data_IF_768927312244
#
_entry.id   IF_768927312244
#
_cell.length_a   1.000
_cell.length_b   1.000
_cell.length_c   1.000
_cell.angle_alpha   90.00
_cell.angle_beta   90.00
_cell.angle_gamma   90.00
#
_symmetry.space_group_name_H-M   'P 1'
#
loop_
_entity.id
_entity.type
_entity.pdbx_description
1 polymer ?
#
# COMPACT_ATOMS: atom_id res chain seq x y z
N UNK A 1 -37.77 -5.85 49.98
CA UNK A 1 -38.39 -6.49 49.16
C UNK A 1 -37.84 -7.73 48.83
N UNK A 2 -37.72 -9.20 49.91
CA UNK A 2 -38.85 -10.07 50.04
C UNK A 2 -39.40 -10.71 49.36
N UNK A 3 -39.90 -11.01 48.51
CA UNK A 3 -39.37 -13.03 48.77
C UNK A 3 -40.56 -13.86 48.04
N UNK A 4 -39.77 -14.69 47.11
CA UNK A 4 -40.20 -16.23 47.40
C UNK A 4 -41.43 -16.12 46.45
N UNK A 5 -42.36 -17.68 46.18
CA UNK A 5 -41.46 -19.00 45.94
C UNK A 5 -42.40 -19.56 45.37
N UNK A 6 -41.93 -20.72 44.32
CA UNK A 6 -42.33 -22.43 44.21
C UNK A 6 -41.88 -22.98 43.53
N UNK A 7 -41.51 -24.51 43.30
CA UNK A 7 -41.09 -25.19 44.22
C UNK A 7 -40.46 -26.33 43.32
N UNK A 8 -39.41 -26.52 43.62
CA UNK A 8 -38.83 -27.83 44.46
C UNK A 8 -39.01 -29.65 43.84
N UNK A 9 -38.56 -30.73 43.27
CA UNK A 9 -37.79 -31.43 43.81
C UNK A 9 -37.08 -32.36 43.19
N UNK A 10 -35.88 -32.76 43.22
CA UNK A 10 -34.89 -33.68 43.25
C UNK A 10 -35.18 -35.42 42.02
N UNK A 11 -34.15 -35.52 41.55
CA UNK A 11 -32.88 -36.49 41.83
C UNK A 11 -32.13 -36.11 40.55
N UNK A 12 -30.73 -36.37 40.38
CA UNK A 12 -29.60 -36.31 41.18
C UNK A 12 -28.44 -35.62 41.09
N UNK A 13 -27.18 -36.26 41.89
CA UNK A 13 -26.07 -35.12 41.91
C UNK A 13 -25.08 -35.69 40.63
N UNK A 14 -24.65 -35.08 40.18
CA UNK A 14 -22.76 -35.11 40.44
C UNK A 14 -22.01 -33.90 39.32
N UNK A 15 -21.41 -33.11 40.64
CA UNK A 15 -20.96 -31.77 40.89
C UNK A 15 -20.40 -31.48 39.25
N UNK A 16 -20.03 -30.09 39.06
CA UNK A 16 -19.53 -29.39 37.99
C UNK A 16 -18.29 -29.08 38.29
N UNK A 17 -17.44 -29.87 38.48
CA UNK A 17 -16.46 -30.20 38.89
C UNK A 17 -15.53 -31.36 37.52
N UNK A 18 -15.89 -31.67 35.97
CA UNK A 18 -15.74 -32.57 35.17
C UNK A 18 -16.93 -32.18 34.23
N UNK A 19 -16.35 -30.78 33.87
CA UNK A 19 -16.44 -30.28 32.53
C UNK A 19 -15.36 -30.39 31.69
N UNK A 20 -14.71 -31.75 31.59
CA UNK A 20 -13.23 -32.00 31.04
C UNK A 20 -12.17 -30.99 30.18
N UNK A 21 -11.77 -30.63 30.81
CA UNK A 21 -10.32 -29.95 30.14
C UNK A 21 -9.76 -31.33 29.27
N UNK A 22 -10.08 -30.56 28.15
CA UNK A 22 -9.49 -30.96 26.44
C UNK A 22 -7.95 -31.86 26.75
N UNK A 23 -7.21 -32.70 27.22
CA UNK A 23 -6.46 -33.16 27.71
C UNK A 23 -5.52 -33.33 26.66
N UNK A 24 -5.02 -32.06 26.32
CA UNK A 24 -3.59 -32.84 25.70
C UNK A 24 -2.56 -33.08 26.82
N UNK A 25 -2.60 -34.17 26.88
CA UNK A 25 -1.40 -35.11 27.74
C UNK A 25 -0.39 -34.77 27.35
N UNK A 26 0.61 -34.13 27.89
CA UNK A 26 1.86 -33.92 28.07
C UNK A 26 2.86 -34.95 27.02
N UNK A 27 3.41 -34.87 25.95
CA UNK A 27 4.19 -35.29 26.05
C UNK A 27 5.16 -36.94 26.00
N UNK A 28 4.74 -37.81 26.32
CA UNK A 28 5.97 -38.60 27.07
C UNK A 28 7.40 -38.40 26.54
N UNK A 29 8.63 -38.87 27.75
CA UNK A 29 9.82 -38.68 27.15
C UNK A 29 10.14 -39.75 25.60
N UNK A 30 9.86 -40.78 25.77
CA UNK A 30 9.51 -41.45 23.90
C UNK A 30 9.15 -41.15 23.56
N UNK A 31 7.85 -39.70 23.44
CA UNK A 31 7.17 -39.19 22.46
C UNK A 31 8.28 -38.28 21.99
N UNK A 32 9.29 -37.48 22.98
CA UNK A 32 9.50 -36.54 22.44
C UNK A 32 11.26 -36.48 21.82
N UNK A 33 11.31 -38.35 22.66
CA UNK A 33 12.75 -38.69 22.00
C UNK A 33 12.45 -39.36 20.65
N UNK A 34 11.71 -39.63 20.05
CA UNK A 34 10.60 -40.11 18.64
C UNK A 34 10.85 -38.96 17.75
N UNK A 35 9.98 -38.10 18.30
CA UNK A 35 10.31 -36.66 17.45
C UNK A 35 11.52 -36.03 17.76
N UNK A 36 12.47 -35.96 18.37
CA UNK A 36 14.00 -35.65 18.33
C UNK A 36 14.92 -36.55 17.03
N UNK A 37 14.97 -37.81 17.14
CA UNK A 37 15.14 -38.99 16.54
C UNK A 37 14.98 -38.59 14.91
N UNK A 38 13.15 -38.36 14.54
CA UNK A 38 12.53 -38.22 13.40
C UNK A 38 13.31 -36.79 12.62
N UNK A 39 13.62 -35.34 13.78
CA UNK A 39 14.03 -34.56 13.38
C UNK A 39 15.49 -34.71 12.72
N UNK A 40 16.14 -35.26 13.47
CA UNK A 40 17.84 -35.89 13.08
C UNK A 40 18.11 -36.45 12.15
N UNK A 41 16.93 -37.83 11.19
CA UNK A 41 17.12 -38.51 10.10
C UNK A 41 16.01 -38.05 9.19
N UNK A 42 15.58 -36.97 9.25
CA UNK A 42 15.36 -36.04 8.13
C UNK A 42 15.95 -34.96 7.78
N UNK A 43 17.46 -34.28 8.65
CA UNK A 43 17.63 -33.32 8.47
C UNK A 43 19.36 -34.28 7.57
N UNK A 44 19.39 -35.43 8.12
CA UNK A 44 20.42 -36.10 7.58
C UNK A 44 21.83 -35.84 7.63
N UNK A 45 22.33 -34.88 8.51
CA UNK A 45 23.49 -34.29 8.76
C UNK A 45 24.34 -34.64 10.20
N UNK A 46 25.46 -34.60 10.13
CA UNK A 46 26.16 -34.78 11.14
C UNK A 46 26.07 -33.85 12.42
N UNK A 47 25.38 -32.25 12.19
CA UNK A 47 24.96 -31.75 13.48
C UNK A 47 23.84 -31.95 14.05
N UNK A 48 22.17 -32.75 13.13
CA UNK A 48 21.23 -32.98 13.31
C UNK A 48 21.71 -34.34 14.54
N UNK A 49 22.64 -35.25 14.03
CA UNK A 49 22.77 -36.26 15.15
C UNK A 49 23.49 -36.27 15.94
N UNK A 50 24.34 -34.82 16.05
CA UNK A 50 24.67 -34.90 17.67
C UNK A 50 24.22 -34.11 18.11
N UNK A 51 23.11 -33.32 18.02
CA UNK A 51 22.24 -32.71 18.67
C UNK A 51 21.20 -33.14 19.80
N UNK A 52 20.73 -33.99 18.84
CA UNK A 52 20.09 -35.98 19.37
C UNK A 52 21.01 -36.17 20.13
N UNK A 53 22.10 -36.83 20.33
CA UNK A 53 23.04 -37.66 20.59
C UNK A 53 23.40 -36.60 21.99
N UNK A 54 22.95 -35.65 22.35
CA UNK A 54 23.44 -34.67 23.30
C UNK A 54 22.35 -34.27 24.14
N UNK A 55 21.32 -34.78 24.06
CA UNK A 55 19.91 -34.86 24.68
C UNK A 55 19.75 -36.10 24.92
N UNK A 56 19.72 -37.05 24.40
CA UNK A 56 19.12 -38.57 24.37
C UNK A 56 20.70 -39.34 23.86
N UNK A 57 21.88 -39.34 24.41
CA UNK A 57 22.93 -40.03 24.21
C UNK A 57 23.00 -41.26 25.07
N UNK A 58 22.35 -41.64 25.56
CA UNK A 58 21.89 -43.24 26.18
C UNK A 58 20.63 -44.18 25.16
N UNK A 59 19.80 -43.22 24.26
CA UNK A 59 18.43 -43.82 23.56
C UNK A 59 19.20 -45.26 22.56
N UNK A 60 18.10 -45.71 22.37
CA UNK A 60 18.11 -47.09 21.30
C UNK A 60 18.59 -46.71 20.22
N UNK A 61 18.68 -45.28 19.66
CA UNK A 61 18.67 -44.92 18.71
C UNK A 61 20.31 -44.25 18.69
N UNK A 62 20.97 -44.11 19.96
CA UNK A 62 22.44 -43.10 20.03
C UNK A 62 23.73 -43.78 19.23
N UNK A 63 23.32 -45.23 19.15
CA UNK A 63 24.39 -45.92 17.90
C UNK A 63 24.17 -46.60 16.96
N UNK A 64 23.07 -45.87 16.12
CA UNK A 64 22.45 -45.60 14.82
C UNK A 64 22.95 -44.58 14.89
N UNK A 65 23.00 -43.41 15.58
CA UNK A 65 23.07 -41.70 15.12
C UNK A 65 24.63 -41.75 15.16
N UNK A 66 25.65 -42.65 16.20
CA UNK A 66 26.73 -42.39 15.75
C UNK A 66 27.72 -43.22 14.74
N UNK A 67 26.85 -44.46 14.10
CA UNK A 67 26.81 -45.27 12.92
C UNK A 67 26.64 -44.16 11.45
N UNK A 68 25.72 -43.31 11.63
CA UNK A 68 25.31 -42.63 10.37
C UNK A 68 25.82 -41.22 10.39
N UNK A 69 26.68 -40.72 11.74
CA UNK A 69 27.45 -39.73 11.32
C UNK A 69 28.89 -40.24 10.91
N UNK A 70 29.02 -41.25 11.14
CA UNK A 70 30.69 -41.84 10.16
C UNK A 70 30.40 -42.06 9.39
N UNK A 71 29.04 -42.73 8.96
CA UNK A 71 28.90 -43.54 7.38
C UNK A 71 29.66 -41.55 6.39
N UNK A 72 28.20 -40.69 7.06
CA UNK A 72 28.11 -39.51 6.20
C UNK A 72 29.41 -38.53 5.81
N UNK A 73 30.22 -38.97 6.69
CA UNK A 73 31.63 -38.13 6.97
C UNK A 73 32.72 -39.07 6.23
N UNK A 74 32.61 -40.55 5.64
CA UNK A 74 32.85 -41.29 4.94
C UNK A 74 32.98 -41.08 3.24
N UNK A 75 31.56 -41.33 3.09
CA UNK A 75 30.27 -40.38 2.08
C UNK A 75 31.71 -39.08 1.44
N UNK A 76 31.49 -38.47 2.65
CA UNK A 76 31.90 -36.61 2.33
C UNK A 76 33.55 -36.59 1.91
N UNK A 77 34.31 -37.30 2.56
CA UNK A 77 35.46 -37.97 2.24
C UNK A 77 35.86 -38.51 0.65
N UNK A 78 34.89 -39.47 0.57
CA UNK A 78 34.94 -40.03 -0.79
C UNK A 78 34.44 -38.90 -2.12
N UNK A 79 33.45 -38.24 -1.38
CA UNK A 79 33.21 -37.49 -2.38
C UNK A 79 33.83 -36.22 -2.85
N UNK A 80 34.40 -35.66 -1.62
CA UNK A 80 36.05 -34.81 -1.61
C UNK A 80 36.92 -34.90 -2.50
N UNK A 81 37.20 -36.56 -2.78
CA UNK A 81 38.46 -36.76 -3.19
C UNK A 81 38.04 -37.32 -4.39
N UNK A 82 36.77 -37.41 -5.25
CA UNK A 82 35.97 -37.35 -6.65
C UNK A 82 36.29 -35.82 -7.15
N UNK A 83 36.12 -34.86 -6.44
CA UNK A 83 35.60 -33.58 -6.93
C UNK A 83 36.86 -33.14 -6.95
N UNK A 84 37.59 -33.44 -6.52
CA UNK A 84 39.24 -32.86 -6.60
C UNK A 84 40.09 -33.55 -7.91
N UNK A 85 39.56 -34.82 -7.84
CA UNK A 85 39.93 -35.72 -8.87
C UNK A 85 39.52 -35.14 -10.30
N UNK A 86 38.35 -35.07 -10.28
CA UNK A 86 37.59 -33.94 -11.51
C UNK A 86 37.81 -32.93 -12.13
N UNK A 87 37.53 -31.70 -10.80
CA UNK A 87 38.81 -30.42 -10.69
C UNK A 87 37.82 -29.92 -11.74
N UNK A 88 36.06 -29.76 -11.49
CA UNK A 88 35.47 -28.96 -12.24
C UNK A 88 34.50 -27.78 -11.63
N UNK A 89 34.12 -26.78 -12.35
CA UNK A 89 32.62 -26.18 -11.36
C UNK A 89 31.65 -27.24 -10.91
N UNK A 90 31.65 -27.67 -11.99
CA UNK A 90 30.18 -28.86 -11.68
C UNK A 90 30.83 -29.85 -10.71
N UNK A 91 31.37 -30.73 -10.47
CA UNK A 91 32.07 -31.53 -9.57
C UNK A 91 32.01 -30.59 -7.92
N UNK A 92 32.63 -29.63 -8.02
CA UNK A 92 32.55 -29.23 -6.23
C UNK A 92 31.32 -28.13 -6.24
N UNK A 93 30.51 -28.19 -7.20
CA UNK A 93 28.87 -27.80 -7.10
C UNK A 93 27.95 -28.89 -6.49
N UNK A 94 28.68 -30.00 -7.15
CA UNK A 94 27.75 -31.13 -6.63
C UNK A 94 28.12 -31.84 -5.55
N UNK A 95 29.48 -31.47 -4.93
CA UNK A 95 30.36 -32.17 -4.01
C UNK A 95 29.22 -31.28 -2.59
N UNK A 96 29.21 -29.85 -2.90
CA UNK A 96 28.55 -28.81 -1.88
C UNK A 96 27.23 -28.60 -1.74
N UNK A 97 26.28 -29.21 -2.70
CA UNK A 97 24.58 -29.47 -2.62
C UNK A 97 24.65 -30.85 -1.68
N UNK A 98 25.48 -31.59 -1.37
CA UNK A 98 25.44 -32.48 -1.23
C UNK A 98 26.05 -32.67 0.43
N UNK A 99 27.25 -31.97 0.70
CA UNK A 99 28.36 -32.48 1.94
C UNK A 99 28.41 -30.41 2.15
N UNK A 100 27.71 -29.48 1.87
CA UNK A 100 28.01 -27.71 2.17
C UNK A 100 28.31 -28.20 3.82
N UNK A 101 27.68 -28.80 4.62
CA UNK A 101 28.14 -29.61 5.85
C UNK A 101 29.66 -29.19 6.36
N UNK A 102 29.92 -30.66 4.82
CA UNK A 102 31.72 -31.19 5.46
C UNK A 102 32.45 -29.89 6.03
N UNK A 103 33.89 -30.41 6.56
CA UNK A 103 34.89 -29.93 6.58
C UNK A 103 35.55 -29.23 5.50
N UNK A 104 35.52 -30.03 4.14
CA UNK A 104 36.19 -29.18 3.17
C UNK A 104 35.39 -28.21 2.05
N UNK A 105 33.80 -28.30 2.59
CA UNK A 105 32.64 -27.08 1.96
C UNK A 105 33.65 -25.86 1.56
N UNK A 106 33.82 -25.17 2.56
CA UNK A 106 35.00 -23.77 2.34
C UNK A 106 35.87 -24.16 1.02
N UNK A 107 36.76 -25.24 0.97
CA UNK A 107 37.57 -25.37 0.29
C UNK A 107 36.90 -25.49 -1.27
N UNK A 108 36.04 -26.50 -1.13
CA UNK A 108 35.40 -26.51 -2.76
C UNK A 108 34.61 -25.25 -3.18
N UNK A 109 34.00 -24.45 -2.18
CA UNK A 109 33.52 -23.30 -2.31
C UNK A 109 34.43 -22.50 -3.58
N UNK A 110 35.97 -21.91 -2.77
CA UNK A 110 36.96 -21.39 -2.91
C UNK A 110 37.50 -21.55 -4.67
N UNK A 111 37.08 -23.14 -4.41
CA UNK A 111 37.88 -23.82 -5.80
C UNK A 111 36.88 -23.67 -6.70
N UNK A 112 36.19 -24.03 -6.57
CA UNK A 112 34.58 -23.97 -7.84
C UNK A 112 34.43 -22.21 -8.00
N UNK A 113 34.90 -21.14 -6.95
CA UNK A 113 34.84 -19.74 -7.57
C UNK A 113 36.10 -19.31 -8.51
N UNK A 114 37.04 -19.70 -8.21
CA UNK A 114 38.31 -19.93 -8.91
C UNK A 114 38.13 -20.74 -10.65
N UNK A 115 37.60 -21.96 -10.49
CA UNK A 115 37.11 -22.32 -11.92
C UNK A 115 36.12 -21.60 -12.80
N UNK A 116 35.15 -21.33 -11.94
CA UNK A 116 33.86 -20.35 -12.64
C UNK A 116 34.46 -18.90 -13.18
N UNK A 117 35.56 -18.06 -12.46
CA UNK A 117 35.77 -17.15 -12.69
C UNK A 117 35.96 -16.83 -14.31
N UNK A 118 36.52 -17.76 -15.25
CA UNK A 118 36.94 -17.32 -16.44
C UNK A 118 35.91 -17.06 -17.07
N UNK A 119 34.74 -18.05 -17.14
CA UNK A 119 33.54 -18.11 -17.60
C UNK A 119 32.12 -17.18 -16.93
N UNK A 120 32.20 -16.57 -16.15
CA UNK A 120 31.52 -15.44 -15.27
C UNK A 120 32.31 -13.85 -15.98
N UNK A 121 33.77 -14.11 -15.97
CA UNK A 121 34.60 -12.99 -16.71
C UNK A 121 33.77 -12.69 -18.33
N UNK A 122 33.73 -13.95 -19.03
CA UNK A 122 33.43 -14.13 -20.17
C UNK A 122 31.84 -13.67 -20.35
N UNK A 123 31.10 -14.15 -19.48
CA UNK A 123 29.30 -13.80 -19.37
C UNK A 123 29.30 -12.09 -18.96
N UNK A 124 30.13 -11.32 -17.88
CA UNK A 124 29.83 -9.82 -17.94
C UNK A 124 30.73 -9.32 -19.26
N UNK A 125 31.37 -9.73 -19.65
CA UNK A 125 32.33 -8.90 -20.95
C UNK A 125 30.54 -8.82 -21.91
N UNK A 126 30.15 -10.11 -22.26
CA UNK A 126 29.34 -10.10 -22.98
C UNK A 126 27.88 -8.85 -22.65
N UNK A 127 27.60 -9.61 -21.51
CA UNK A 127 26.44 -8.40 -21.22
C UNK A 127 26.85 -6.49 -21.03
N UNK A 128 28.08 -6.28 -20.92
CA UNK A 128 28.60 -5.27 -21.00
C UNK A 128 28.66 -4.63 -22.65
N UNK A 129 29.21 -5.71 -23.34
CA UNK A 129 29.26 -5.01 -24.64
C UNK A 129 27.35 -4.47 -25.24
N UNK A 130 26.58 -6.00 -24.81
CA UNK A 130 25.13 -5.40 -25.03
C UNK A 130 24.51 -4.25 -24.11
N UNK A 131 25.04 -3.78 -23.66
CA UNK A 131 24.69 -2.99 -22.42
C UNK A 131 25.33 -1.37 -23.10
N UNK A 132 26.52 -1.22 -23.18
CA UNK A 132 26.99 -0.56 -24.16
C UNK A 132 26.60 0.04 -25.68
N UNK A 133 25.96 -1.41 -26.15
CA UNK A 133 25.87 -1.13 -27.79
C UNK A 133 24.64 -0.67 -27.18
N UNK A 134 23.82 -1.02 -26.80
CA UNK A 134 22.20 -0.28 -26.46
C UNK A 134 21.90 0.80 -26.01
N UNK A 135 22.83 1.28 -25.07
CA UNK A 135 23.71 2.66 -24.64
C UNK A 135 22.30 3.59 -23.60
N UNK A 136 20.98 2.14 -23.42
CA UNK A 136 19.94 2.84 -22.54
C UNK A 136 20.12 2.66 -21.15
N UNK A 137 18.86 3.56 -20.14
CA UNK A 137 19.17 3.35 -19.03
C UNK A 137 18.61 2.20 -18.17
N UNK A 138 17.75 1.02 -18.60
CA UNK A 138 17.21 0.09 -18.68
C UNK A 138 18.36 -1.12 -19.12
N UNK A 139 19.29 -0.47 -20.21
CA UNK A 139 20.24 -1.42 -20.27
C UNK A 139 21.35 -2.09 -19.12
N UNK A 140 22.05 -0.51 -18.62
CA UNK A 140 22.77 -0.44 -17.58
C UNK A 140 22.27 -0.72 -16.41
N UNK A 141 21.22 -0.47 -15.90
CA UNK A 141 19.82 -1.17 -14.63
C UNK A 141 20.61 -2.50 -14.56
N UNK A 142 19.86 -3.23 -15.81
CA UNK A 142 20.06 -4.86 -16.45
C UNK A 142 21.28 -4.97 -15.87
N UNK A 143 22.48 -4.36 -16.28
CA UNK A 143 23.77 -5.06 -16.37
C UNK A 143 24.41 -4.99 -14.83
N UNK A 144 24.52 -3.44 -14.35
CA UNK A 144 24.48 -3.46 -12.62
C UNK A 144 23.64 -4.21 -11.70
N UNK A 145 22.75 -5.06 -12.13
CA UNK A 145 21.69 -5.43 -11.06
C UNK A 145 22.46 -6.97 -11.23
N UNK A 146 23.03 -7.47 -12.29
CA UNK A 146 23.54 -9.01 -12.87
C UNK A 146 24.87 -8.60 -12.35
N UNK A 147 26.01 -7.60 -12.52
CA UNK A 147 27.21 -7.48 -12.09
C UNK A 147 27.72 -6.33 -10.83
N UNK A 148 26.55 -5.81 -9.89
CA UNK A 148 27.24 -5.05 -9.33
C UNK A 148 28.50 -4.09 -8.89
N UNK A 149 29.27 -5.67 -8.33
CA UNK A 149 30.55 -5.30 -8.14
C UNK A 149 31.92 -5.51 -9.41
N UNK A 150 30.85 -5.97 -10.77
CA UNK A 150 31.78 -6.45 -11.51
C UNK A 150 33.06 -5.36 -12.51
N UNK A 151 33.79 -5.93 -12.79
CA UNK A 151 34.88 -5.27 -13.70
C UNK A 151 34.42 -3.89 -14.55
N UNK A 152 33.02 -3.74 -15.02
CA UNK A 152 32.58 -2.52 -15.32
C UNK A 152 31.57 -1.84 -14.91
N UNK A 153 31.48 -2.10 -13.26
CA UNK A 153 30.67 -1.60 -12.82
C UNK A 153 30.14 -0.06 -12.80
N UNK A 154 32.08 0.04 -12.36
CA UNK A 154 31.89 1.77 -11.92
C UNK A 154 31.09 2.44 -13.57
N UNK A 155 31.81 2.34 -14.50
CA UNK A 155 32.10 2.49 -16.05
C UNK A 155 30.40 2.46 -16.16
N UNK A 156 29.80 1.47 -15.94
CA UNK A 156 28.17 1.54 -16.29
C UNK A 156 27.77 2.55 -15.23
N UNK A 157 27.69 2.43 -13.99
CA UNK A 157 27.25 3.84 -13.30
C UNK A 157 27.12 4.97 -13.68
N UNK A 158 28.74 5.34 -13.88
CA UNK A 158 28.85 6.71 -14.59
C UNK A 158 28.86 7.04 -15.72
N UNK A 159 27.46 5.75 -16.96
CA UNK A 159 27.31 6.07 -18.17
C UNK A 159 25.77 6.36 -17.64
N UNK A 160 24.91 5.41 -16.62
CA UNK A 160 24.25 5.81 -16.21
C UNK A 160 23.59 6.88 -15.63
N UNK A 161 24.42 7.59 -14.56
CA UNK A 161 24.48 9.00 -13.92
C UNK A 161 24.39 10.02 -15.11
N UNK A 162 25.15 9.51 -16.59
CA UNK A 162 25.14 10.56 -17.57
C UNK A 162 23.33 10.34 -18.42
N UNK A 163 23.11 9.53 -18.08
CA UNK A 163 21.63 9.03 -19.15
C UNK A 163 20.77 9.27 -18.42
N UNK A 164 20.66 9.88 -16.90
CA UNK A 164 20.06 10.45 -16.30
C UNK A 164 19.72 11.63 -16.75
N UNK A 165 20.90 12.71 -16.77
CA UNK A 165 20.96 13.80 -17.12
C UNK A 165 20.27 14.66 -18.27
N UNK A 166 19.66 13.47 -19.13
CA UNK A 166 19.61 13.99 -20.62
C UNK A 166 18.29 14.10 -20.51
N UNK A 167 17.29 14.37 -21.51
CA UNK A 167 16.06 14.54 -21.90
C UNK A 167 15.78 13.26 -21.81
N UNK A 168 15.81 12.49 -21.91
CA UNK A 168 15.76 10.22 -22.07
C UNK A 168 15.28 10.09 -20.71
N UNK A 169 16.73 10.44 -19.83
CA UNK A 169 16.37 10.55 -18.92
C UNK A 169 15.10 11.26 -17.61
N UNK A 170 15.18 12.12 -18.33
CA UNK A 170 13.90 12.51 -17.86
C UNK A 170 12.27 12.35 -18.55
N UNK A 171 12.46 12.22 -19.44
CA UNK A 171 11.32 11.07 -20.27
C UNK A 171 11.35 9.73 -19.27
N UNK A 172 11.81 8.99 -19.01
CA UNK A 172 12.19 7.78 -18.38
C UNK A 172 11.39 8.02 -17.02
N UNK A 173 12.55 9.05 -16.27
CA UNK A 173 11.50 9.57 -15.20
C UNK A 173 9.43 9.79 -15.41
N UNK A 174 9.58 10.61 -16.61
CA UNK A 174 8.16 10.81 -16.17
C UNK A 174 7.04 10.05 -16.76
N UNK A 175 7.93 8.53 -16.98
CA UNK A 175 7.32 7.60 -17.67
C UNK A 175 6.78 6.65 -16.52
N UNK A 176 8.13 6.50 -15.63
CA UNK A 176 7.84 5.98 -14.41
C UNK A 176 7.23 6.28 -13.04
N UNK A 177 6.69 7.92 -13.41
CA UNK A 177 6.37 8.57 -12.14
C UNK A 177 4.43 8.19 -12.86
N UNK A 178 4.57 7.95 -13.95
CA UNK A 178 3.30 8.12 -14.84
C UNK A 178 2.19 8.54 -14.03
N UNK A 179 2.30 9.92 -14.36
CA UNK A 179 1.36 11.16 -13.54
C UNK A 179 1.35 12.03 -14.65
N UNK A 180 -0.01 12.83 -14.38
CA UNK A 180 -0.29 14.28 -14.58
C UNK A 180 1.16 15.19 -14.94
N UNK A 181 1.48 15.21 -13.51
CA UNK A 181 2.36 16.52 -12.95
C UNK A 181 3.98 15.33 -13.45
N UNK A 182 4.62 14.50 -13.46
CA UNK A 182 5.61 13.64 -14.03
C UNK A 182 5.83 14.48 -15.66
N UNK A 183 4.35 14.21 -16.12
CA UNK A 183 4.66 14.28 -17.59
C UNK A 183 4.94 16.09 -18.09
N UNK A 184 4.25 16.80 -16.90
CA UNK A 184 3.64 18.47 -17.16
C UNK A 184 5.27 19.03 -16.99
N UNK A 185 6.13 18.16 -15.99
CA UNK A 185 7.50 18.95 -15.52
C UNK A 185 8.36 18.46 -16.65
N UNK A 186 8.24 17.38 -17.47
CA UNK A 186 9.32 16.93 -18.33
C UNK A 186 8.80 18.00 -19.95
N UNK A 187 8.04 18.03 -19.99
CA UNK A 187 7.83 19.00 -20.78
C UNK A 187 7.58 20.31 -20.99
N UNK A 188 7.55 20.67 -19.83
CA UNK A 188 8.28 22.21 -19.11
C UNK A 188 10.03 22.63 -19.49
N UNK A 189 10.68 21.21 -19.23
CA UNK A 189 12.34 21.27 -19.20
C UNK A 189 12.61 20.84 -20.48
N UNK A 190 11.79 19.71 -21.48
CA UNK A 190 12.08 19.58 -22.78
C UNK A 190 11.25 19.51 -23.67
N UNK A 191 10.63 21.27 -23.73
CA UNK A 191 9.50 21.18 -24.56
C UNK A 191 9.56 20.45 -26.08
N UNK A 192 10.83 20.70 -26.74
CA UNK A 192 11.51 19.77 -28.25
C UNK A 192 12.21 19.25 -27.89
N UNK A 193 12.02 18.11 -27.07
CA UNK A 193 12.02 16.67 -26.99
C UNK A 193 12.17 15.48 -27.69
N UNK A 194 12.13 14.95 -28.75
CA UNK A 194 11.36 13.94 -29.45
C UNK A 194 9.91 13.17 -28.60
N UNK A 195 10.38 13.15 -27.27
CA UNK A 195 9.55 12.28 -26.39
C UNK A 195 7.94 13.89 -26.19
N UNK A 196 8.38 14.58 -26.45
CA UNK A 196 7.57 15.96 -25.64
C UNK A 196 6.12 15.62 -27.04
N UNK A 197 6.46 14.64 -27.77
CA UNK A 197 4.78 14.31 -28.18
C UNK A 197 3.61 13.37 -27.69
N UNK A 198 4.79 12.11 -27.08
CA UNK A 198 4.48 11.22 -26.31
C UNK A 198 3.84 11.71 -25.25
N UNK A 199 4.55 12.92 -24.63
CA UNK A 199 3.85 13.11 -23.16
C UNK A 199 3.05 13.97 -23.29
N UNK A 200 2.63 14.60 -24.31
CA UNK A 200 1.46 15.19 -24.78
C UNK A 200 0.33 14.36 -24.77
N UNK A 201 0.50 13.44 -25.25
CA UNK A 201 -0.68 12.07 -25.74
C UNK A 201 -1.32 11.93 -24.77
N UNK A 202 0.03 11.60 -23.49
CA UNK A 202 -0.43 10.66 -21.92
C UNK A 202 -1.23 11.65 -21.41
N UNK A 203 -0.83 13.36 -20.96
CA UNK A 203 -1.93 14.49 -20.81
C UNK A 203 -2.77 14.16 -21.20
N UNK A 204 -3.68 14.23 -22.47
CA UNK A 204 -4.48 14.07 -23.35
C UNK A 204 -5.62 13.01 -22.93
N UNK A 205 -4.65 11.73 -22.56
CA UNK A 205 -5.51 10.74 -21.84
C UNK A 205 -5.47 10.51 -20.37
N UNK A 206 -4.60 10.53 -19.73
CA UNK A 206 -5.53 11.73 -18.06
C UNK A 206 -6.57 12.64 -18.73
N UNK A 207 -6.39 13.39 -18.87
CA UNK A 207 -7.66 14.17 -19.49
C UNK A 207 -8.57 13.81 -20.10
N UNK A 208 -8.87 12.53 -20.63
CA UNK A 208 -9.94 12.10 -21.04
C UNK A 208 -10.76 11.35 -20.41
N UNK A 209 -9.98 10.91 -19.26
CA UNK A 209 -10.21 9.67 -18.60
C UNK A 209 -10.58 10.37 -17.41
N UNK A 210 -10.34 11.58 -16.55
CA UNK A 210 -10.91 12.41 -15.95
C UNK A 210 -12.22 12.83 -16.37
N UNK A 211 -12.70 13.29 -17.57
CA UNK A 211 -13.23 14.06 -17.84
C UNK A 211 -14.59 13.11 -18.12
N UNK A 212 -14.36 11.67 -18.64
CA UNK A 212 -15.36 10.37 -18.77
C UNK A 212 -15.69 10.41 -17.37
N UNK A 213 -14.76 9.95 -16.24
CA UNK A 213 -15.04 10.03 -14.86
C UNK A 213 -15.97 10.81 -14.37
N UNK A 214 -16.02 12.24 -14.64
CA UNK A 214 -16.53 13.13 -14.18
C UNK A 214 -18.53 13.07 -15.10
N UNK A 215 -18.41 12.93 -16.19
CA UNK A 215 -19.69 12.79 -16.87
C UNK A 215 -19.84 11.57 -16.34
N UNK A 216 -19.46 10.65 -15.74
CA UNK A 216 -20.36 9.02 -15.53
C UNK A 216 -20.67 9.99 -14.02
N UNK A 217 -20.18 10.37 -13.23
CA UNK A 217 -20.77 11.13 -11.53
C UNK A 217 -21.86 11.83 -12.07
N UNK A 218 -21.76 12.77 -12.72
CA UNK A 218 -22.89 13.76 -13.23
C UNK A 218 -23.97 12.96 -13.99
N UNK A 219 -24.02 11.83 -14.93
CA UNK A 219 -24.98 11.06 -15.26
C UNK A 219 -25.68 10.77 -14.22
N UNK A 220 -25.16 10.26 -13.33
CA UNK A 220 -25.65 9.23 -12.16
C UNK A 220 -26.17 10.69 -10.92
N UNK A 221 -25.41 11.65 -10.66
CA UNK A 221 -25.77 12.16 -9.84
C UNK A 221 -25.95 11.98 -7.99
N UNK A 222 -25.22 11.10 -7.88
CA UNK A 222 -25.37 10.58 -6.50
C UNK A 222 -24.05 10.87 -5.83
N UNK A 223 -24.06 10.90 -4.30
CA UNK A 223 -22.93 11.10 -3.62
C UNK A 223 -21.75 10.67 -3.76
N UNK A 224 -21.88 9.08 -3.81
CA UNK A 224 -21.11 8.14 -4.07
C UNK A 224 -20.77 8.04 -4.96
N UNK A 225 -20.80 8.71 -6.41
CA UNK A 225 -19.87 8.50 -7.74
C UNK A 225 -19.35 9.87 -7.60
N UNK A 226 -19.73 10.79 -6.90
CA UNK A 226 -18.70 12.27 -6.70
C UNK A 226 -17.69 11.64 -6.06
N UNK A 227 -17.97 11.14 -5.11
CA UNK A 227 -16.67 10.21 -3.96
C UNK A 227 -15.63 9.59 -4.70
N UNK A 228 -16.55 8.80 -5.40
CA UNK A 228 -15.96 7.60 -6.15
C UNK A 228 -14.78 8.54 -7.05
N UNK A 229 -15.26 8.93 -8.14
CA UNK A 229 -14.54 10.13 -8.43
C UNK A 229 -13.40 11.44 -8.21
N UNK A 230 -13.46 11.93 -6.68
CA UNK A 230 -12.12 12.44 -5.95
C UNK A 230 -11.60 11.44 -5.48
N UNK A 231 -11.99 10.37 -5.34
CA UNK A 231 -11.21 9.12 -4.81
C UNK A 231 -9.85 8.96 -5.84
N UNK A 232 -10.14 8.94 -7.17
CA UNK A 232 -9.84 7.90 -8.53
C UNK A 232 -9.27 9.39 -8.91
N UNK A 233 -9.33 10.46 -8.98
CA UNK A 233 -8.81 11.80 -9.22
C UNK A 233 -8.66 12.55 -8.47
N UNK A 234 -7.71 12.83 -7.51
CA UNK A 234 -7.36 13.46 -6.35
C UNK A 234 -6.88 14.73 -6.68
N UNK A 235 -5.92 14.77 -7.99
CA UNK A 235 -5.66 16.27 -8.70
C UNK A 235 -6.86 16.51 -9.79
N UNK A 236 -7.61 15.84 -10.37
CA UNK A 236 -8.66 15.71 -11.31
C UNK A 236 -8.91 17.43 -11.49
N UNK A 237 -9.69 17.54 -12.48
CA UNK A 237 -9.48 19.30 -13.04
C UNK A 237 -11.35 19.44 -12.39
N UNK A 238 -12.20 18.38 -12.42
CA UNK A 238 -13.09 18.71 -11.87
C UNK A 238 -13.72 18.15 -10.56
N UNK A 239 -12.41 18.33 -9.78
CA UNK A 239 -12.59 17.68 -8.50
C UNK A 239 -13.03 18.62 -7.19
N UNK A 240 -12.89 20.13 -7.58
CA UNK A 240 -13.77 20.82 -6.86
C UNK A 240 -15.30 21.12 -7.17
N UNK A 241 -15.35 20.74 -8.37
CA UNK A 241 -17.11 20.71 -8.67
C UNK A 241 -17.72 19.51 -7.82
N UNK A 242 -16.88 18.21 -8.31
CA UNK A 242 -17.58 16.94 -7.69
C UNK A 242 -17.58 17.40 -5.85
N UNK A 243 -16.60 17.70 -5.07
CA UNK A 243 -16.45 18.41 -3.45
C UNK A 243 -17.96 19.02 -3.47
N UNK A 244 -17.84 19.95 -4.28
CA UNK A 244 -19.27 20.90 -4.46
C UNK A 244 -20.55 20.52 -4.70
N UNK A 245 -20.61 19.59 -5.13
CA UNK A 245 -22.17 18.77 -5.47
C UNK A 245 -22.12 17.82 -4.56
N UNK A 246 -21.17 17.58 -3.94
CA UNK A 246 -21.53 16.32 -2.75
C UNK A 246 -22.16 17.26 -1.68
N UNK A 247 -21.74 18.27 -1.40
CA UNK A 247 -22.10 19.17 -0.29
C UNK A 247 -23.44 19.50 -0.64
N UNK A 248 -23.83 19.98 -1.68
CA UNK A 248 -25.35 20.21 -2.42
C UNK A 248 -26.40 19.30 -2.32
N UNK A 249 -25.39 18.10 -2.65
CA UNK A 249 -26.52 16.62 -2.39
C UNK A 249 -26.66 16.23 -1.18
N UNK A 250 -25.90 16.62 0.15
CA UNK A 250 -25.96 16.03 1.34
C UNK A 250 -26.99 17.03 2.12
N UNK A 251 -26.85 18.18 1.66
CA UNK A 251 -27.64 19.78 2.03
C UNK A 251 -29.26 19.11 1.79
N UNK A 252 -29.25 18.70 0.65
CA UNK A 252 -30.66 18.54 -0.10
C UNK A 252 -31.15 17.26 0.89
N UNK A 253 -30.72 16.21 1.10
CA UNK A 253 -30.73 14.95 1.86
C UNK A 253 -31.66 15.86 3.15
N UNK A 254 -30.68 16.72 3.94
CA UNK A 254 -30.90 16.67 5.11
C UNK A 254 -32.38 17.66 5.16
N UNK A 255 -32.40 19.01 4.18
CA UNK A 255 -33.44 19.44 4.22
C UNK A 255 -34.79 18.88 3.77
N UNK A 256 -34.98 17.50 3.29
CA UNK A 256 -35.60 16.61 3.16
C UNK A 256 -36.34 16.00 3.79
N UNK A 257 -35.65 15.30 4.44
CA UNK A 257 -35.37 14.63 6.16
C UNK A 257 -36.38 15.62 7.34
N UNK A 258 -35.43 16.42 6.90
CA UNK A 258 -36.40 17.40 8.53
C UNK A 258 -37.57 18.02 7.95
N UNK A 259 -38.03 18.25 6.72
CA UNK A 259 -39.56 18.56 6.44
C UNK A 259 -40.09 17.44 6.70
N UNK A 260 -39.39 15.74 6.51
CA UNK A 260 -40.42 14.72 6.64
C UNK A 260 -40.28 14.55 8.33
N UNK A 261 -39.55 14.89 8.99
CA UNK A 261 -39.41 14.54 10.55
C UNK A 261 -40.74 16.04 10.98
N UNK A 262 -40.51 16.88 10.68
CA UNK A 262 -41.30 18.14 10.76
C UNK A 262 -42.95 17.77 10.62
N UNK A 263 -43.29 16.86 9.53
CA UNK A 263 -44.91 16.49 9.59
C UNK A 263 -45.07 15.31 10.30
N UNK A 264 -44.07 14.49 10.30
CA UNK A 264 -43.98 12.92 11.13
C UNK A 264 -44.98 12.17 10.66
N UNK A 265 -45.64 12.11 9.62
CA UNK A 265 -46.37 11.05 9.03
C UNK A 265 -45.86 10.11 7.80
N UNK A 266 -46.31 9.37 7.66
CA UNK A 266 -46.09 8.07 6.93
C UNK A 266 -46.40 8.50 4.98
N UNK A 267 -46.82 9.80 4.49
CA UNK A 267 -46.52 10.24 3.62
C UNK A 267 -45.51 11.16 3.24
N UNK A 268 -45.27 11.88 4.18
CA UNK A 268 -43.75 12.50 4.39
C UNK A 268 -43.04 12.04 3.92
N UNK A 269 -42.35 10.65 5.22
CA UNK A 269 -41.28 9.66 5.09
C UNK A 269 -41.23 9.03 3.79
N UNK A 270 -42.14 8.84 3.35
CA UNK A 270 -42.42 8.06 1.59
C UNK A 270 -42.39 8.69 0.41
N UNK A 271 -42.31 9.95 1.15
CA UNK A 271 -42.16 11.29 -0.33
C UNK A 271 -40.70 10.98 0.22
N UNK A 272 -39.82 11.57 0.81
CA UNK A 272 -38.44 11.33 1.28
C UNK A 272 -37.68 9.99 0.71
N UNK A 273 -38.26 9.19 1.10
CA UNK A 273 -38.11 7.97 0.21
C UNK A 273 -37.94 7.86 -1.06
N UNK A 274 -38.81 8.30 -1.80
CA UNK A 274 -39.06 8.65 -2.95
C UNK A 274 -38.46 9.55 -4.32
N UNK A 275 -37.93 10.87 -3.47
CA UNK A 275 -36.93 11.82 -3.30
C UNK A 275 -36.10 11.59 -3.10
N UNK A 276 -35.26 10.96 -2.32
CA UNK A 276 -33.54 11.38 -1.86
C UNK A 276 -33.59 8.90 -1.88
N UNK A 277 -32.95 9.20 -3.17
CA UNK A 277 -32.72 7.62 -3.56
C UNK A 277 -31.65 6.81 -3.17
N UNK A 278 -30.89 7.35 -2.34
CA UNK A 278 -29.62 7.36 -1.95
C UNK A 278 -29.55 8.08 -0.76
N UNK A 279 -30.78 8.52 0.15
CA UNK A 279 -30.27 9.81 1.20
C UNK A 279 -29.80 8.83 2.27
N UNK A 280 -28.82 9.58 3.06
CA UNK A 280 -28.38 8.97 4.88
C UNK A 280 -29.65 8.39 5.80
N UNK A 281 -30.56 8.86 5.24
CA UNK A 281 -31.83 8.82 6.55
C UNK A 281 -32.84 7.69 6.30
N UNK A 282 -32.41 6.84 4.84
CA UNK A 282 -33.91 6.47 4.40
C UNK A 282 -33.76 5.06 5.37
N UNK A 283 -33.37 4.19 6.17
CA UNK A 283 -33.57 3.47 7.14
C UNK A 283 -33.97 4.18 8.07
N UNK A 284 -33.92 5.67 8.72
CA UNK A 284 -34.70 6.08 9.63
C UNK A 284 -36.12 6.71 9.39
N UNK A 285 -36.27 6.82 7.67
CA UNK A 285 -37.38 7.25 7.55
C UNK A 285 -38.41 5.44 7.29
N UNK A 286 -37.69 4.60 7.18
CA UNK A 286 -38.44 2.95 7.08
C UNK A 286 -38.45 2.96 8.29
N UNK A 287 -37.93 2.89 9.22
CA UNK A 287 -38.59 2.53 10.98
C UNK A 287 -39.44 3.27 11.31
N UNK A 288 -39.85 5.03 10.72
CA UNK A 288 -40.36 5.66 11.30
C UNK A 288 -41.76 5.16 10.90
N UNK A 289 -41.69 5.04 9.88
CA UNK A 289 -42.99 4.46 8.47
C UNK A 289 -43.34 3.25 9.54
N UNK A 290 -42.99 2.18 9.83
CA UNK A 290 -43.25 1.18 10.64
C UNK A 290 -43.79 1.31 11.90
N UNK A 291 -43.37 2.03 12.77
CA UNK A 291 -43.70 2.53 13.67
C UNK A 291 -45.03 3.42 13.96
N UNK A 292 -45.35 4.32 12.91
CA UNK A 292 -46.31 5.07 13.08
C UNK A 292 -47.73 4.19 11.73
N UNK A 293 -47.70 2.62 11.36
CA UNK A 293 -48.13 1.90 10.83
C UNK A 293 -48.68 1.30 12.21
N UNK A 294 -47.49 0.36 13.06
CA UNK A 294 -47.88 -0.30 14.17
C UNK A 294 -49.18 0.55 15.49
N UNK A 295 -48.85 1.98 15.19
CA UNK A 295 -49.69 2.76 16.50
C UNK A 295 -50.96 3.08 15.87
N UNK A 296 -50.66 2.97 14.38
CA UNK A 296 -52.34 2.97 13.73
C UNK A 296 -53.12 1.85 13.44
N UNK A 297 -52.44 0.64 13.50
CA UNK A 297 -53.13 -1.02 13.75
C UNK A 297 -53.73 -0.98 15.10
N UNK A 298 -52.77 -0.29 16.46
CA UNK A 298 -52.77 -0.98 17.82
C UNK A 298 -52.78 0.34 18.60
N UNK A 299 -54.33 1.44 18.37
CA UNK A 299 -53.77 2.62 18.97
C UNK A 299 -53.94 2.59 20.37
N UNK A 300 -53.40 3.71 21.59
CA UNK A 300 -53.41 3.48 22.69
C UNK A 300 -54.64 3.25 23.56
N UNK A 301 -55.26 2.91 23.94
CA UNK A 301 -56.94 2.65 25.15
C UNK A 301 -57.02 3.80 25.26
N UNK A 302 -58.56 4.46 24.94
CA UNK A 302 -58.50 5.94 25.59
C UNK A 302 -58.65 6.36 26.74
N UNK A 303 -58.39 7.70 27.07
CA UNK A 303 -58.35 7.76 28.57
C UNK A 303 -59.16 7.54 29.40
N UNK A 304 -58.63 7.40 30.60
CA UNK A 304 -60.45 7.27 31.76
C UNK A 304 -60.98 8.13 31.46
N UNK A 305 -62.73 8.13 31.71
CA UNK A 305 -63.41 9.38 31.99
C UNK A 305 -62.90 9.91 32.74
N UNK A 306 -62.76 11.37 32.25
CA UNK A 306 -62.38 12.52 33.14
C UNK A 306 -64.05 12.39 34.26
N UNK A 307 -64.20 11.79 35.06
CA UNK A 307 -64.93 12.09 36.13
C UNK A 307 -65.23 13.12 36.72
N UNK A 308 -66.47 14.25 35.94
CA UNK A 308 -66.30 15.60 36.52
C UNK A 308 -67.08 15.50 37.94
N UNK A 309 -66.21 16.02 38.74
CA UNK A 309 -66.74 16.57 40.18
C UNK A 309 -68.16 16.82 40.17
N UNK A 310 -68.96 16.90 41.13
CA UNK A 310 -70.03 17.26 40.90
C UNK A 310 -70.50 18.69 41.32
N UNK A 311 -71.02 19.57 40.66
CA UNK A 311 -71.76 20.96 39.99
C UNK A 311 -71.90 21.40 41.04
N UNK A 312 -70.80 23.01 41.54
CA UNK A 312 -70.99 23.53 42.65
C UNK A 312 -72.28 24.40 42.55
N UNK A 313 -72.80 24.95 43.88
CA UNK A 313 -74.68 24.98 44.35
C UNK A 313 -74.39 26.12 43.29
N UNK A 314 -75.57 26.96 42.91
CA UNK A 314 -76.02 28.26 42.53
C UNK A 314 -75.67 29.16 43.05
N UNK A 315 -75.29 30.54 42.47
CA UNK A 315 -74.79 31.75 43.41
C UNK A 315 -75.93 32.44 43.76
N UNK A 316 -75.93 33.16 45.27
CA UNK A 316 -76.86 34.24 45.12
C UNK A 316 -77.38 35.57 44.46
N UNK A 317 -78.33 36.46 44.58
CA UNK A 317 -79.04 37.29 43.75
C UNK A 317 -77.61 38.48 43.56
N UNK A 318 -77.55 38.90 42.45
CA UNK A 318 -76.83 40.03 42.34
C UNK A 318 -77.03 41.49 43.38
N UNK A 319 -76.35 42.16 44.22
CA UNK A 319 -76.01 43.59 44.35
C UNK A 319 -76.42 44.45 43.91
N UNK A 320 -76.96 45.68 43.95
CA UNK A 320 -76.80 46.67 42.80
C UNK A 320 -75.50 47.49 43.05
N UNK A 321 -75.21 47.87 41.62
CA UNK A 321 -74.07 48.73 41.42
C UNK A 321 -73.87 49.71 41.92
N UNK A 322 -72.43 50.38 42.42
CA UNK A 322 -72.88 51.81 42.88
C UNK A 322 -71.85 52.43 41.14
N UNK A 323 -72.18 53.09 41.30
CA UNK A 323 -72.12 54.37 39.94
C UNK A 323 -70.86 54.68 39.87
N UNK A 324 -70.67 54.80 38.34
CA UNK A 324 -69.60 54.99 37.66
C UNK A 324 -68.80 57.13 38.36
N UNK A 325 -67.73 56.33 39.52
CA UNK A 325 -66.94 57.59 39.30
C UNK A 325 -65.44 57.02 39.60
N UNK A 326 -64.18 57.35 39.19
CA UNK A 326 -62.85 56.81 38.92
C UNK A 326 -62.56 55.91 38.04
N UNK A 327 -62.84 55.77 37.04
CA UNK A 327 -61.62 55.12 35.60
C UNK A 327 -60.67 55.67 36.19
N UNK A 328 -59.41 55.12 35.96
CA UNK A 328 -58.39 55.99 35.37
C UNK A 328 -57.92 55.40 34.42
N UNK A 329 -56.92 56.72 34.06
CA UNK A 329 -56.51 56.55 32.62
C UNK A 329 -55.99 55.35 31.56
N UNK A 330 -56.36 54.94 30.73
CA UNK A 330 -55.74 54.05 29.92
C UNK A 330 -54.23 53.73 30.05
N UNK A 331 -54.06 52.80 30.02
CA UNK A 331 -52.44 52.13 30.17
C UNK A 331 -51.57 52.64 28.67
N UNK A 332 -50.32 52.59 28.45
CA UNK A 332 -49.79 53.31 27.40
C UNK A 332 -49.58 51.99 26.73
N UNK A 333 -49.67 52.03 25.25
CA UNK A 333 -49.39 50.40 24.35
C UNK A 333 -47.91 50.50 24.73
N UNK A 334 -47.63 48.76 24.76
CA UNK A 334 -46.68 48.05 24.78
C UNK A 334 -45.31 48.72 23.57
N UNK A 335 -44.13 49.28 23.91
CA UNK A 335 -43.18 49.53 23.17
C UNK A 335 -43.04 47.99 21.51
N UNK A 336 -43.20 48.59 20.78
CA UNK A 336 -42.62 47.85 19.24
C UNK A 336 -41.58 47.40 19.39
N UNK A 337 -41.85 46.07 19.98
CA UNK A 337 -40.31 45.30 19.66
C UNK A 337 -40.22 44.55 18.52
N UNK A 338 -39.20 45.36 17.60
CA UNK A 338 -38.71 45.12 16.63
C UNK A 338 -38.10 43.82 16.23
N UNK A 339 -37.91 42.96 15.48
CA UNK A 339 -37.07 41.67 15.15
C UNK A 339 -35.94 41.52 15.38
N UNK A 340 -34.89 41.20 16.08
CA UNK A 340 -33.72 41.38 16.31
C UNK A 340 -33.08 41.16 14.57
N UNK A 341 -32.35 42.41 14.61
CA UNK A 341 -31.08 42.38 13.25
C UNK A 341 -30.78 41.12 12.56
N UNK A 342 -30.92 40.35 11.27
CA UNK A 342 -30.00 39.64 11.45
C UNK A 342 -28.59 39.58 11.66
N UNK A 343 -28.23 38.59 12.25
CA UNK A 343 -26.72 38.38 12.93
C UNK A 343 -25.69 39.12 11.50
N UNK A 344 -24.64 39.54 12.17
CA UNK A 344 -23.85 40.54 10.41
C UNK A 344 -22.81 38.70 9.94
N UNK A 345 -22.84 39.22 8.69
CA UNK A 345 -22.25 37.99 7.55
C UNK A 345 -20.54 38.53 8.32
N UNK A 346 -20.53 37.09 9.04
CA UNK A 346 -18.62 36.85 9.07
C UNK A 346 -18.40 36.78 8.00
N UNK A 347 -17.40 37.83 7.56
CA UNK A 347 -16.46 37.39 6.34
C UNK A 347 -15.60 36.36 6.93
N UNK A 348 -15.74 35.46 6.02
CA UNK A 348 -14.57 34.20 6.50
C UNK A 348 -13.36 34.65 6.79
N UNK A 349 -12.45 34.32 7.59
CA UNK A 349 -11.45 34.02 8.32
C UNK A 349 -10.31 34.28 6.98
N UNK A 350 -9.40 34.98 6.97
CA UNK A 350 -8.07 35.59 6.11
C UNK A 350 -7.27 34.57 7.05
N UNK A 351 -6.75 33.82 5.78
CA UNK A 351 -6.21 32.79 6.38
C UNK A 351 -4.74 33.17 7.05
N UNK A 352 -4.81 32.69 8.51
CA UNK A 352 -3.70 32.57 9.23
C UNK A 352 -2.45 32.37 8.70
N UNK A 353 -1.05 33.35 8.77
CA UNK A 353 0.18 32.74 7.92
C UNK A 353 0.48 31.06 8.92
N UNK A 354 1.04 30.59 8.12
CA UNK A 354 1.79 29.00 8.99
C UNK A 354 2.25 29.29 9.93
N UNK A 355 2.51 28.09 11.07
CA UNK A 355 3.20 28.76 12.07
C UNK A 355 4.66 28.56 11.64
N UNK A 356 5.73 29.06 12.09
CA UNK A 356 6.70 29.21 11.47
C UNK A 356 7.53 27.71 11.83
N UNK A 357 7.92 26.99 11.12
CA UNK A 357 9.31 26.02 11.41
C UNK A 357 10.23 27.28 12.38
N UNK A 358 10.48 26.40 14.29
CA UNK A 358 11.20 26.85 14.88
C UNK A 358 11.32 25.40 15.45
N UNK A 359 11.44 24.31 15.36
CA UNK A 359 11.90 22.83 16.24
C UNK A 359 12.27 22.09 14.51
N UNK A 360 12.52 22.06 13.44
CA UNK A 360 13.99 21.51 12.89
C UNK A 360 15.01 21.99 12.93
N UNK A 361 16.32 20.53 13.24
CA UNK A 361 17.52 20.87 13.17
C UNK A 361 18.17 21.45 11.64
N UNK A 362 19.12 22.54 11.60
CA UNK A 362 19.67 22.55 10.33
C UNK A 362 20.24 22.30 9.24
N UNK A 363 19.54 21.90 7.80
CA UNK A 363 20.26 21.23 6.86
C UNK A 363 21.54 21.21 7.00
N UNK A 364 22.21 20.31 7.08
CA UNK A 364 23.60 20.30 6.93
C UNK A 364 24.47 20.85 5.73
N UNK A 365 25.59 21.55 5.85
CA UNK A 365 25.66 22.35 5.40
C UNK A 365 26.18 21.63 4.02
N UNK A 366 26.26 22.32 3.14
CA UNK A 366 26.32 21.86 1.55
C UNK A 366 27.93 21.43 1.31
N UNK A 367 28.21 20.60 0.65
CA UNK A 367 29.69 20.28 0.16
C UNK A 367 30.42 21.31 -0.18
N UNK A 368 32.02 21.40 -0.19
CA UNK A 368 32.14 22.13 -0.94
C UNK A 368 33.01 22.46 -2.10
N UNK A 369 32.14 23.68 -2.70
CA UNK A 369 32.70 23.97 -4.44
C UNK A 369 33.50 23.21 -4.78
N UNK A 370 34.13 22.11 -5.32
CA UNK A 370 34.74 21.56 -5.81
C UNK A 370 35.28 22.20 -7.13
N UNK A 371 36.12 23.05 -7.49
CA UNK A 371 36.18 23.95 -8.63
C UNK A 371 36.42 22.81 -9.92
N UNK A 372 35.85 22.51 -11.18
CA UNK A 372 36.01 21.79 -12.10
C UNK A 372 37.39 22.35 -12.36
N UNK A 373 38.05 20.65 -12.55
CA UNK A 373 39.65 20.54 -13.32
C UNK A 373 39.58 21.42 -13.82
N UNK A 374 40.91 21.58 -15.25
CA UNK A 374 41.60 22.28 -15.78
C UNK A 374 40.85 21.62 -17.45
N UNK A 375 40.62 21.86 -18.34
CA UNK A 375 40.07 20.74 -19.43
C UNK A 375 41.51 20.18 -20.07
N UNK A 376 41.32 19.16 -20.38
CA UNK A 376 42.22 17.93 -21.06
C UNK A 376 42.70 18.13 -22.23
N UNK A 377 44.13 18.51 -22.18
CA UNK A 377 44.39 18.76 -23.86
C UNK A 377 44.05 17.79 -24.96
N UNK A 378 43.80 18.34 -26.08
CA UNK A 378 43.73 17.22 -27.06
C UNK A 378 44.63 16.28 -27.55
N UNK A 379 44.36 14.99 -27.54
CA UNK A 379 44.92 13.98 -27.99
C UNK A 379 45.83 14.10 -29.19
N UNK A 380 47.13 13.62 -29.29
CA UNK A 380 48.23 13.59 -30.09
C UNK A 380 47.70 13.11 -31.88
N UNK A 381 47.84 13.86 -32.76
CA UNK A 381 47.50 13.41 -34.45
C UNK A 381 48.09 11.71 -34.25
N UNK A 382 47.44 10.97 -35.24
CA UNK A 382 47.64 9.29 -35.26
C UNK A 382 49.00 9.43 -36.01
N UNK A 383 49.75 8.80 -35.35
CA UNK A 383 51.26 8.23 -36.10
C UNK A 383 50.93 7.95 -37.92
N UNK A 384 51.86 8.74 -38.75
CA UNK A 384 51.53 8.16 -39.98
C UNK A 384 52.41 6.38 -40.54
N UNK A 385 51.28 6.07 -41.01
CA UNK A 385 52.00 4.67 -41.19
C UNK A 385 52.96 4.39 -42.39
N UNK A 386 53.97 4.54 -41.70
CA UNK A 386 54.85 4.23 -43.02
C UNK A 386 54.87 2.98 -43.79
N UNK A 387 54.38 2.71 -44.23
CA UNK A 387 54.15 2.00 -45.99
C UNK A 387 56.03 0.99 -45.89
N UNK A 388 56.21 0.25 -45.12
CA UNK A 388 57.46 -0.60 -45.37
C UNK A 388 57.31 -1.74 -46.63
N UNK A 389 57.63 -1.19 -47.72
CA UNK A 389 57.97 -1.84 -49.12
C UNK A 389 59.34 -2.64 -48.79
N UNK A 390 59.55 -3.89 -48.49
CA UNK A 390 60.05 -4.86 -48.57
C UNK A 390 60.25 -6.43 -48.71
N UNK A 391 60.77 -6.91 -49.75
CA UNK A 391 60.27 -8.07 -50.54
C UNK A 391 59.10 -8.39 -50.84
N UNK A 392 58.89 -9.19 -52.20
CA UNK A 392 60.00 -9.80 -52.08
C UNK A 392 59.13 -10.28 -54.30
N UNK A 393 60.43 -11.37 -54.61
CA UNK A 393 60.22 -11.60 -56.27
C UNK A 393 60.64 -11.00 -57.19
N UNK A 394 62.34 -11.25 -57.22
CA UNK A 394 63.06 -11.80 -58.45
C UNK A 394 62.32 -13.19 -59.11
N UNK A 395 61.99 -13.77 -60.06
CA UNK A 395 62.03 -14.67 -60.41
C UNK A 395 61.20 -14.26 -61.66
N UNK A 396 61.92 -15.17 -62.48
CA UNK A 396 61.48 -15.61 -64.23
C UNK A 396 62.06 -13.58 -65.22
N UNK A 397 63.14 -14.17 -65.72
CA UNK A 397 63.40 -14.22 -66.91
C UNK A 397 64.63 -14.29 -67.36
N UNK A 398 65.25 -15.60 -67.00
CA UNK A 398 66.30 -15.81 -68.03
C UNK A 398 65.78 -16.70 -69.37
N UNK A 399 66.26 -16.31 -70.62
CA UNK A 399 65.91 -16.40 -71.70
C UNK A 399 66.76 -17.85 -72.07
N UNK A 400 66.37 -18.55 -73.03
CA UNK A 400 66.74 -19.68 -73.19
C UNK A 400 65.67 -20.83 -74.70
N UNK A 401 65.94 -19.85 -76.01
CA UNK A 401 65.52 -20.80 -77.42
C UNK A 401 66.57 -21.54 -77.06
N UNK A 402 66.81 -23.00 -78.17
CA UNK A 402 66.03 -23.00 -79.32
C UNK A 402 64.98 -23.94 -79.54
N UNK A 403 64.72 -24.21 -81.07
CA UNK A 403 64.41 -25.05 -81.90
C UNK A 403 62.46 -25.74 -81.64
#
# INVERSE_FOLDING_TARGET
MTTKLWRLKMFAAASVAALLAACATAPTPEDVEALAWGSATSQDRPEAYETYLNVHGQSLHAEAARQRIAELMVLEREAWGRARQVNTEAAYEDYLRQFGWGANAQEADQRRAVLAAPRLAAQERADWAEAARVDRIEAYEGFLNAWPNGANSEEARSRLDYLWNTDEGAWVRAQRLDSVGGYADFLRAYPRSPFAADARRRLDEYRRQDDWAWDSARRRDEVREYERYIHDFPAGYHRDDAERRVYQLRADDRNAWDRAVRRDTIDGYDYYLATQRDGEFRDRAQRRIRTLREAQANPPPPPPPVTQPPAPPPPPPPRPRPRDQDQPPPAPPPPVVSPPAPPPVTQPPTPRPRPRDQDQPPPAPPPPVVSPPPPVPPPPPPADQQTDQRGDADSDRERGDPN
#
